data_IF_546451555249
#
_entry.id   IF_546451555249
#
_cell.length_a   1.000
_cell.length_b   1.000
_cell.length_c   1.000
_cell.angle_alpha   90.00
_cell.angle_beta   90.00
_cell.angle_gamma   90.00
#
_symmetry.space_group_name_H-M   'P 1'
#
loop_
_entity.id
_entity.type
_entity.pdbx_description
1 polymer ?
#
# COMPACT_ATOMS: atom_id res chain seq x y z
N UNK A 1 2.37 -6.33 -18.49
CA UNK A 1 1.83 -6.14 -16.75
C UNK A 1 0.62 -6.83 -16.31
N UNK A 2 1.19 -7.13 -15.63
CA UNK A 2 -0.07 -8.27 -15.07
C UNK A 2 -1.06 -6.83 -14.11
N UNK A 3 -2.72 -7.33 -14.71
CA UNK A 3 -2.91 -6.17 -13.71
C UNK A 3 -3.11 -6.37 -12.33
N UNK A 4 -3.92 -5.12 -12.05
CA UNK A 4 -3.29 -4.84 -10.41
C UNK A 4 -4.93 -5.99 -9.95
N UNK A 5 -5.45 -6.44 -10.63
CA UNK A 5 -6.83 -7.81 -9.88
C UNK A 5 -6.08 -9.25 -9.79
N UNK A 6 -4.44 -9.22 -10.03
CA UNK A 6 -3.83 -10.85 -9.75
C UNK A 6 -2.99 -10.35 -8.57
N UNK A 7 -3.04 -9.15 -8.20
CA UNK A 7 -2.29 -8.88 -6.54
C UNK A 7 -2.98 -9.25 -5.37
N UNK A 8 -4.02 -9.05 -5.32
CA UNK A 8 -4.66 -8.83 -4.40
C UNK A 8 -5.34 -10.82 -4.01
N UNK A 9 -3.61 -11.38 -3.44
CA UNK A 9 -4.30 -12.34 -2.61
C UNK A 9 -5.21 -12.88 -2.11
N UNK A 10 -5.99 -13.98 -1.94
CA UNK A 10 -6.93 -14.55 -0.76
C UNK A 10 -6.53 -14.22 0.36
N UNK A 11 -6.32 -12.94 1.20
CA UNK A 11 -6.57 -12.51 2.77
C UNK A 11 -6.78 -11.22 2.46
N UNK A 12 -7.90 -11.28 3.41
CA UNK A 12 -8.76 -10.53 3.61
C UNK A 12 -8.66 -8.30 2.97
N UNK A 13 -8.75 -8.22 1.98
CA UNK A 13 -8.67 -6.85 1.72
C UNK A 13 -9.81 -6.13 2.84
N UNK A 14 -8.93 -5.65 3.63
CA UNK A 14 -10.06 -5.06 4.51
C UNK A 14 -9.94 -3.67 3.95
N UNK A 15 -10.89 -2.98 3.61
CA UNK A 15 -11.17 -1.32 3.27
C UNK A 15 -10.24 -0.50 2.42
N UNK A 16 -10.33 -1.18 1.60
CA UNK A 16 -10.49 0.27 0.17
C UNK A 16 -11.16 1.23 0.51
N UNK A 17 -10.91 2.54 1.17
CA UNK A 17 -11.53 3.34 1.29
C UNK A 17 -10.63 4.64 0.26
N UNK A 18 -11.67 4.25 -0.89
CA UNK A 18 -11.22 5.56 -2.11
C UNK A 18 -11.85 6.83 -1.46
N UNK A 19 -10.85 8.04 -1.55
CA UNK A 19 -11.05 9.28 -1.38
C UNK A 19 -11.57 9.90 -2.62
N UNK A 20 -12.96 9.50 -2.60
CA UNK A 20 -13.99 10.44 -3.20
C UNK A 20 -14.09 9.93 -4.48
N UNK A 21 -15.15 10.36 -5.37
CA UNK A 21 -15.27 10.33 -6.57
C UNK A 21 -14.99 11.47 -7.27
N UNK A 22 -13.99 11.52 -8.37
CA UNK A 22 -13.46 12.45 -8.79
C UNK A 22 -14.03 12.19 -10.21
N UNK A 23 -14.99 13.20 -10.46
CA UNK A 23 -16.32 13.26 -11.60
C UNK A 23 -15.87 12.52 -12.95
N UNK A 24 -17.06 11.75 -13.27
CA UNK A 24 -16.47 11.17 -14.92
C UNK A 24 -15.90 12.20 -15.73
N UNK A 25 -15.03 11.80 -15.86
CA UNK A 25 -14.56 12.71 -17.07
C UNK A 25 -12.70 11.99 -16.80
N UNK A 26 -11.74 11.86 -15.53
CA UNK A 26 -10.62 12.10 -15.12
C UNK A 26 -10.22 10.79 -15.81
N UNK A 27 -9.43 10.60 -16.94
CA UNK A 27 -9.00 9.17 -17.72
C UNK A 27 -7.43 9.25 -15.88
N UNK A 28 -7.40 8.47 -15.44
CA UNK A 28 -6.27 7.82 -14.44
C UNK A 28 -5.22 7.83 -15.34
N UNK A 29 -4.49 8.93 -15.88
CA UNK A 29 -3.03 8.91 -16.81
C UNK A 29 -2.17 7.71 -16.33
N UNK A 30 -2.50 6.96 -14.89
CA UNK A 30 -1.80 5.39 -14.75
C UNK A 30 -0.76 5.55 -13.79
N UNK A 31 -0.32 7.25 -13.29
CA UNK A 31 1.28 6.80 -12.18
C UNK A 31 0.39 6.60 -10.69
N UNK A 32 0.68 5.64 -10.32
CA UNK A 32 0.01 5.43 -9.04
C UNK A 32 1.97 4.67 -8.13
N UNK A 33 2.16 5.63 -6.84
CA UNK A 33 2.95 5.12 -6.17
C UNK A 33 2.16 4.44 -4.70
N UNK A 34 3.54 3.76 -4.34
CA UNK A 34 3.36 2.54 -3.05
C UNK A 34 4.74 3.64 -2.08
N UNK A 35 4.03 3.71 -0.87
CA UNK A 35 5.10 4.12 0.62
C UNK A 35 4.68 2.68 1.30
N UNK A 36 5.23 1.83 1.62
CA UNK A 36 4.82 0.73 2.33
C UNK A 36 4.82 1.44 4.09
N UNK A 37 3.81 0.75 4.78
CA UNK A 37 3.80 1.27 6.09
C UNK A 37 2.94 2.91 5.87
N UNK A 38 3.64 3.59 7.37
CA UNK A 38 2.67 5.21 7.12
C UNK A 38 3.45 6.11 6.39
N UNK A 39 3.13 6.30 5.57
CA UNK A 39 4.10 6.92 4.54
C UNK A 39 2.69 8.44 4.14
N UNK A 40 1.91 8.24 4.49
CA UNK A 40 1.09 9.74 4.53
C UNK A 40 1.64 11.10 4.52
N UNK A 41 2.91 11.47 5.13
CA UNK A 41 3.38 12.56 4.96
C UNK A 41 3.98 12.75 3.70
N UNK A 42 4.08 11.49 2.89
CA UNK A 42 4.76 11.89 1.43
C UNK A 42 4.10 12.47 0.48
N UNK A 43 2.94 11.92 0.51
CA UNK A 43 1.58 12.83 -0.42
C UNK A 43 1.87 13.76 -1.10
N UNK A 44 2.10 15.11 -0.93
CA UNK A 44 2.40 16.12 -1.40
C UNK A 44 4.07 15.62 -2.38
N UNK A 45 4.00 15.28 -2.46
CA UNK A 45 6.07 14.48 -2.93
C UNK A 45 5.22 13.42 -4.50
N UNK A 46 4.25 12.83 -3.75
CA UNK A 46 3.91 12.17 -5.12
C UNK A 46 2.61 13.25 -5.57
N UNK A 47 1.90 13.72 -5.50
CA UNK A 47 1.75 15.04 -6.30
C UNK A 47 2.39 15.53 -7.07
N UNK A 48 3.87 16.12 -6.54
CA UNK A 48 4.90 16.38 -7.36
C UNK A 48 4.93 15.82 -8.36
N UNK A 49 5.80 14.30 -7.93
CA UNK A 49 5.76 13.46 -9.15
C UNK A 49 4.44 13.28 -10.09
N UNK A 50 3.54 14.08 -10.42
CA UNK A 50 2.52 13.58 -11.03
C UNK A 50 2.18 12.04 -10.98
N UNK A 51 1.91 11.55 -9.73
CA UNK A 51 0.98 10.74 -9.21
C UNK A 51 -0.60 10.64 -9.10
N UNK A 52 -1.19 9.85 -9.49
CA UNK A 52 -2.96 9.89 -9.58
C UNK A 52 -3.11 9.23 -8.72
N UNK A 53 -2.37 8.24 -8.39
CA UNK A 53 -3.07 6.88 -6.80
C UNK A 53 -1.42 7.34 -5.94
N UNK A 54 -1.67 7.21 -4.76
CA UNK A 54 -1.00 7.35 -3.33
C UNK A 54 -1.46 5.73 -2.75
N UNK A 55 -0.86 4.49 -3.06
CA UNK A 55 -1.30 3.55 -1.91
C UNK A 55 -0.01 3.73 -0.91
N UNK A 56 -0.54 3.57 0.67
CA UNK A 56 0.46 3.40 1.84
C UNK A 56 -0.45 2.87 2.62
N UNK A 57 -0.82 3.60 4.22
CA UNK A 57 -1.36 2.92 5.00
C UNK A 57 -1.05 3.74 6.89
N UNK A 58 -2.07 3.32 7.45
CA UNK A 58 -2.50 4.34 8.58
C UNK A 58 -2.79 6.01 8.40
N UNK A 59 -3.39 6.18 7.12
CA UNK A 59 -4.31 7.48 6.40
C UNK A 59 -5.10 8.06 7.60
N UNK A 60 -5.34 8.99 7.66
CA UNK A 60 -6.11 9.74 8.71
C UNK A 60 -7.66 9.80 8.19
N UNK A 61 -8.63 10.25 8.53
CA UNK A 61 -9.85 10.75 7.56
C UNK A 61 -9.67 12.19 7.31
N UNK A 62 -9.14 13.06 7.71
CA UNK A 62 -8.44 14.19 6.94
C UNK A 62 -7.65 14.06 5.94
N UNK A 63 -6.72 13.50 5.90
CA UNK A 63 -5.89 13.18 4.81
C UNK A 63 -6.90 12.54 3.55
N UNK A 64 -7.75 11.74 3.62
CA UNK A 64 -8.55 11.31 2.43
C UNK A 64 -9.51 12.47 2.05
N UNK A 65 -9.65 13.65 3.08
CA UNK A 65 -10.26 14.89 2.65
C UNK A 65 -9.42 15.58 1.96
N UNK A 66 -8.60 16.36 2.66
CA UNK A 66 -7.82 16.60 1.87
C UNK A 66 -6.86 15.93 0.51
N UNK A 67 -7.14 14.87 0.40
CA UNK A 67 -6.50 14.24 -1.28
C UNK A 67 -7.40 14.26 -1.60
N UNK A 68 -8.60 14.62 -1.62
CA UNK A 68 -9.59 14.69 -2.92
C UNK A 68 -9.92 16.00 -3.17
N UNK A 69 -9.38 17.25 -2.28
CA UNK A 69 -9.48 18.86 -2.72
C UNK A 69 -7.82 18.69 -3.71
N UNK A 70 -7.11 17.91 -3.15
CA UNK A 70 -5.51 18.08 -4.22
C UNK A 70 -5.64 17.27 -5.37
N UNK A 71 -6.70 16.53 -5.55
CA UNK A 71 -6.86 15.67 -7.03
C UNK A 71 -6.00 14.72 -6.92
N UNK A 72 -5.20 13.95 -5.65
CA UNK A 72 -5.11 12.84 -5.71
C UNK A 72 -5.89 11.47 -4.99
N UNK A 73 -5.88 9.62 -5.43
CA UNK A 73 -6.58 9.23 -4.70
C UNK A 73 -5.47 8.46 -3.45
N UNK A 74 -5.99 8.50 -2.66
CA UNK A 74 -5.54 7.47 -1.55
C UNK A 74 -5.74 5.93 -1.15
N UNK A 75 -4.77 5.20 -1.21
CA UNK A 75 -5.49 3.67 -0.98
C UNK A 75 -5.05 3.17 0.33
N UNK A 76 -5.92 2.80 1.56
CA UNK A 76 -5.09 2.23 2.84
C UNK A 76 -5.11 0.83 2.77
N UNK A 77 -3.60 0.83 2.10
CA UNK A 77 -3.73 -0.91 1.72
C UNK A 77 -2.95 -1.69 3.45
N UNK A 78 -2.94 -1.07 4.22
CA UNK A 78 -2.41 -2.10 5.66
C UNK A 78 -0.96 -1.74 5.83
N UNK A 79 -0.36 -1.11 6.90
CA UNK A 79 0.73 -1.21 7.44
C UNK A 79 1.11 -2.71 7.11
N UNK A 80 1.21 -3.62 7.72
CA UNK A 80 1.98 -5.09 7.32
C UNK A 80 2.00 -5.49 6.51
N UNK A 81 0.48 -5.64 5.40
CA UNK A 81 0.94 -5.69 4.11
C UNK A 81 1.81 -5.02 2.94
N UNK A 82 1.82 -4.00 3.40
CA UNK A 82 2.77 -2.94 2.38
C UNK A 82 3.83 -2.77 2.89
N UNK A 83 4.78 -3.20 3.86
CA UNK A 83 5.96 -2.92 4.75
C UNK A 83 6.46 -4.63 4.37
N UNK A 84 5.94 -5.80 4.78
CA UNK A 84 5.77 -6.83 4.71
C UNK A 84 6.81 -7.73 4.06
N UNK A 85 6.54 -7.33 2.46
CA UNK A 85 6.94 -7.68 1.45
C UNK A 85 8.68 -7.43 1.21
N UNK A 86 9.24 -6.61 1.96
CA UNK A 86 10.36 -5.92 2.08
C UNK A 86 11.57 -7.05 2.39
N UNK A 87 10.69 -7.83 3.59
CA UNK A 87 11.75 -8.54 4.56
C UNK A 87 12.21 -10.15 3.44
N UNK A 88 11.38 -10.35 2.81
CA UNK A 88 11.27 -11.23 1.49
C UNK A 88 12.31 -10.47 0.40
N UNK A 89 12.69 -9.34 0.31
CA UNK A 89 13.91 -9.24 -0.89
C UNK A 89 14.80 -8.85 -0.16
N UNK A 90 14.93 -8.48 1.46
CA UNK A 90 16.21 -7.76 2.35
C UNK A 90 16.68 -9.83 2.36
N UNK A 91 15.66 -10.76 3.02
CA UNK A 91 16.84 -12.17 2.78
C UNK A 91 17.15 -12.53 1.70
N UNK A 92 16.53 -12.56 0.46
CA UNK A 92 17.05 -12.69 -0.68
C UNK A 92 18.90 -12.64 -0.62
N UNK A 93 18.55 -10.99 -0.50
CA UNK A 93 19.79 -10.00 -0.87
C UNK A 93 21.13 -10.83 -0.02
N UNK A 94 20.60 -10.88 1.29
CA UNK A 94 21.43 -11.00 2.40
C UNK A 94 21.86 -12.80 2.15
N UNK A 95 21.30 -13.63 1.57
CA UNK A 95 21.48 -14.92 1.24
C UNK A 95 22.60 -15.00 0.41
N UNK A 96 22.26 -14.19 -0.68
CA UNK A 96 23.15 -13.90 -1.97
C UNK A 96 24.56 -13.20 -1.48
N UNK A 97 24.19 -12.17 -0.76
CA UNK A 97 25.04 -11.56 -0.53
C UNK A 97 26.37 -12.75 0.74
N UNK A 98 26.25 -13.02 1.36
CA UNK A 98 26.49 -13.92 2.55
C UNK A 98 26.27 -15.20 2.40
N UNK A 99 27.07 -16.02 1.60
CA UNK A 99 26.72 -17.42 1.80
C UNK A 99 26.45 -18.59 2.80
N UNK A 100 27.94 -18.20 3.55
CA UNK A 100 27.49 -18.78 5.08
C UNK A 100 26.62 -18.21 5.60
N UNK A 101 26.03 -16.89 5.69
CA UNK A 101 24.92 -16.71 6.69
C UNK A 101 23.39 -17.45 6.84
N UNK A 102 22.97 -17.55 7.67
CA UNK A 102 21.66 -18.35 7.91
C UNK A 102 20.82 -16.94 8.07
N UNK A 103 19.94 -16.89 7.26
CA UNK A 103 18.55 -15.83 6.80
C UNK A 103 17.48 -16.24 7.09
N UNK A 104 16.83 -16.32 8.34
CA UNK A 104 15.47 -16.26 8.11
C UNK A 104 14.37 -15.21 8.53
N UNK A 105 13.52 -15.46 8.38
CA UNK A 105 11.90 -14.31 8.86
C UNK A 105 11.37 -15.14 9.77
N UNK A 106 11.39 -14.27 10.69
CA UNK A 106 10.84 -14.75 12.10
C UNK A 106 9.13 -15.00 11.56
N UNK A 107 8.77 -16.50 12.21
CA UNK A 107 7.21 -17.26 11.76
C UNK A 107 6.53 -16.43 13.05
N UNK A 108 6.97 -15.22 13.93
CA UNK A 108 5.91 -14.89 14.88
C UNK A 108 5.68 -13.55 13.90
N UNK A 109 6.26 -13.19 12.80
CA UNK A 109 6.06 -11.54 12.22
C UNK A 109 4.81 -12.40 11.45
N UNK A 110 3.95 -11.55 12.02
CA UNK A 110 2.37 -11.55 11.43
C UNK A 110 1.70 -10.19 11.35
N UNK A 111 0.49 -10.43 11.04
CA UNK A 111 -0.99 -9.84 10.65
C UNK A 111 -1.33 -9.00 11.94
N UNK A 112 -1.08 -8.42 12.98
CA UNK A 112 -2.12 -8.25 14.40
C UNK A 112 -3.15 -7.81 14.12
N UNK A 113 -3.78 -6.97 12.68
CA UNK A 113 -5.17 -5.86 12.66
C UNK A 113 -5.77 -7.34 12.52
N UNK A 114 -6.78 -7.43 13.22
CA UNK A 114 -8.24 -8.03 13.07
C UNK A 114 -9.16 -7.27 12.39
N UNK A 115 -9.64 -7.93 10.43
CA UNK A 115 -11.04 -7.17 9.92
C UNK A 115 -12.34 -8.21 10.58
N UNK A 116 -13.27 -7.30 10.98
CA UNK A 116 -14.51 -7.57 10.75
C UNK A 116 -15.82 -7.38 9.37
N UNK A 117 -15.49 -8.31 8.90
CA UNK A 117 -16.42 -8.56 7.72
C UNK A 117 -17.94 -8.95 8.37
N UNK A 118 -18.73 -8.06 7.41
CA UNK A 118 -20.43 -8.69 7.55
C UNK A 118 -20.69 -9.55 6.90
N UNK A 119 -21.10 -11.17 7.56
CA UNK A 119 -21.58 -12.09 6.47
C UNK A 119 -20.53 -13.04 6.51
N UNK A 120 -19.79 -13.21 7.00
CA UNK A 120 -18.66 -14.26 7.32
C UNK A 120 -18.45 -14.65 9.21
#
# INVERSE_FOLDING_TARGET
>A
MPSLDQTVGQHGVSHFQEAGDVGAGHQVAGLAVLGGGACGDYEDAAIAAGCDVFVTSDLSYHQFLDAAGKGIRLIDAGHFPTENPVCTVLAEYLRGRFPGLTVTKSASHREVIQYYVEGE
#
